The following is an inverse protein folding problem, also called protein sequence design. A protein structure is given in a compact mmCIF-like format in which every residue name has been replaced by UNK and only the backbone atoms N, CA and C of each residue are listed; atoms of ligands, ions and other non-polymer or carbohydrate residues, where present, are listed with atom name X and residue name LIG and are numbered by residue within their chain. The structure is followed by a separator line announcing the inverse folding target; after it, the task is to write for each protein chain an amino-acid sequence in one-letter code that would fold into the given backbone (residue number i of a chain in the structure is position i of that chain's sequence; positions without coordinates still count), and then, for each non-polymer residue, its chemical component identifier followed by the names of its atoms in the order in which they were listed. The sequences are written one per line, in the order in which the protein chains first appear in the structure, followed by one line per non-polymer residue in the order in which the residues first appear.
data_IF_906948298328
#
_entry.id   IF_906948298328
#
_cell.length_a   1.000
_cell.length_b   1.000
_cell.length_c   1.000
_cell.angle_alpha   90.00
_cell.angle_beta   90.00
_cell.angle_gamma   90.00
#
_symmetry.space_group_name_H-M   'P 1'
#
loop_
_entity.id
_entity.type
_entity.pdbx_description
1 polymer ?
#
# COMPACT_ATOMS: atom_id res chain seq x y z
N UNK A 1 -12.91 -19.02 -3.76
CA UNK A 1 -13.42 -18.21 -2.41
C UNK A 1 -12.66 -16.87 -2.29
N UNK A 2 -12.89 -15.56 -1.32
CA UNK A 2 -12.42 -14.62 -1.47
C UNK A 2 -11.70 -14.92 -0.27
N UNK A 3 -10.31 -14.71 0.12
CA UNK A 3 -9.54 -14.97 1.32
C UNK A 3 -9.94 -13.94 2.68
N UNK A 4 -10.06 -14.42 3.38
CA UNK A 4 -10.75 -13.70 4.86
C UNK A 4 -9.84 -13.38 5.88
N UNK A 5 -9.22 -15.02 6.15
CA UNK A 5 -8.93 -14.88 7.54
C UNK A 5 -7.39 -14.80 7.57
N UNK A 6 -6.60 -15.07 5.81
CA UNK A 6 -4.95 -14.09 6.40
C UNK A 6 -5.26 -13.02 6.79
N UNK A 7 -4.39 -12.43 8.13
CA UNK A 7 -4.09 -11.36 8.48
C UNK A 7 -3.43 -10.63 7.34
N UNK A 8 -3.33 -9.10 6.94
CA UNK A 8 -3.07 -8.35 6.29
C UNK A 8 -3.11 -7.03 6.59
N UNK A 9 -1.95 -6.35 6.03
CA UNK A 9 -2.00 -4.40 6.25
C UNK A 9 -1.85 -4.11 4.98
N UNK A 10 -1.94 -2.94 4.84
CA UNK A 10 -2.79 -1.87 3.53
C UNK A 10 -1.13 -0.72 3.74
N UNK A 11 0.04 -0.66 3.21
CA UNK A 11 0.72 0.35 3.24
C UNK A 11 0.42 1.77 2.07
N UNK A 12 -0.03 2.81 2.74
CA UNK A 12 -0.16 3.98 1.65
C UNK A 12 0.62 4.75 2.13
N UNK A 13 0.43 6.37 1.28
CA UNK A 13 1.60 7.27 1.80
C UNK A 13 0.63 8.39 1.23
N UNK A 14 1.32 9.63 2.02
CA UNK A 14 0.83 10.71 1.49
C UNK A 14 0.97 11.46 0.35
N UNK A 15 1.88 10.71 -0.14
CA UNK A 15 2.45 11.34 -1.69
C UNK A 15 3.27 10.25 -2.27
N UNK A 16 3.70 10.33 -3.34
CA UNK A 16 4.52 9.83 -4.30
C UNK A 16 6.01 10.14 -3.55
N UNK A 17 7.00 8.85 -3.38
CA UNK A 17 8.52 9.07 -2.66
C UNK A 17 8.00 9.29 -1.48
N UNK A 18 7.42 9.01 -0.70
CA UNK A 18 7.35 9.38 1.49
C UNK A 18 8.02 8.46 1.49
N UNK A 19 8.30 7.09 1.03
CA UNK A 19 9.39 5.83 1.91
C UNK A 19 8.58 5.01 1.66
N UNK A 20 7.43 4.70 1.01
CA UNK A 20 6.47 3.55 1.41
C UNK A 20 7.29 1.92 1.60
N UNK A 21 8.05 2.13 -0.18
CA UNK A 21 8.66 0.94 -0.43
C UNK A 21 9.67 0.69 0.83
N UNK A 22 10.57 1.60 1.39
CA UNK A 22 11.76 1.42 2.20
C UNK A 22 10.81 1.00 3.85
N UNK A 23 9.59 1.26 3.89
CA UNK A 23 8.67 1.16 5.13
C UNK A 23 8.17 -0.48 5.17
N UNK A 24 7.90 -0.71 4.02
CA UNK A 24 7.41 -1.85 3.68
C UNK A 24 8.32 -3.44 4.02
N UNK A 25 9.74 -2.75 3.38
CA UNK A 25 11.61 -3.72 3.65
C UNK A 25 11.02 -3.86 4.84
N UNK A 26 11.04 -2.53 5.87
CA UNK A 26 11.77 -3.16 6.91
C UNK A 26 10.25 -3.65 8.09
N UNK A 27 9.31 -3.27 7.72
CA UNK A 27 7.84 -3.96 8.44
C UNK A 27 8.40 -5.21 7.89
N UNK A 28 8.51 -5.88 6.31
CA UNK A 28 8.06 -6.75 5.99
C UNK A 28 9.49 -7.78 7.00
N UNK A 29 10.29 -7.24 6.90
CA UNK A 29 11.22 -7.78 7.79
C UNK A 29 11.38 -8.29 9.31
N UNK A 30 10.66 -7.05 9.96
CA UNK A 30 10.23 -7.34 11.32
C UNK A 30 8.97 -8.32 11.54
N UNK A 31 7.85 -8.38 10.44
CA UNK A 31 6.80 -9.45 10.50
C UNK A 31 7.18 -10.65 10.43
N UNK A 32 8.42 -11.11 9.53
CA UNK A 32 8.94 -12.20 9.06
C UNK A 32 9.64 -12.95 10.43
N UNK A 33 9.73 -11.92 11.32
CA UNK A 33 10.12 -13.03 12.75
C UNK A 33 9.61 -13.42 13.57
N UNK A 34 8.15 -13.11 13.27
CA UNK A 34 6.64 -13.61 13.96
C UNK A 34 5.83 -14.24 13.21
N UNK A 35 6.04 -14.39 11.98
CA UNK A 35 5.44 -15.16 10.88
C UNK A 35 6.23 -15.37 9.93
N UNK A 36 6.56 -16.64 9.82
CA UNK A 36 7.63 -17.09 8.91
C UNK A 36 7.24 -17.18 7.40
N UNK A 37 5.96 -17.37 7.08
CA UNK A 37 5.59 -17.19 5.61
C UNK A 37 5.02 -16.08 4.98
N UNK A 38 5.18 -15.02 4.79
CA UNK A 38 4.65 -13.87 4.68
C UNK A 38 4.62 -13.65 2.99
N UNK A 39 3.31 -13.15 2.89
CA UNK A 39 3.48 -12.79 1.27
C UNK A 39 3.81 -11.31 1.22
N UNK A 40 3.48 -10.89 -0.18
CA UNK A 40 3.54 -9.36 -0.62
C UNK A 40 2.34 -9.24 -2.15
N UNK A 41 2.04 -8.00 -1.77
CA UNK A 41 1.27 -7.51 -3.36
C UNK A 41 1.24 -6.06 -3.20
N UNK A 42 1.81 -5.73 -4.25
CA UNK A 42 1.66 -4.16 -5.13
C UNK A 42 0.43 -4.58 -5.91
N UNK A 43 -0.95 -4.17 -5.32
CA UNK A 43 -2.31 -4.39 -6.59
C UNK A 43 -2.35 -3.91 -7.88
N UNK A 44 -2.20 -2.03 -7.63
CA UNK A 44 -1.92 -1.48 -8.98
C UNK A 44 -0.18 -1.13 -8.47
N UNK A 45 0.37 -0.87 -10.28
CA UNK A 45 1.90 -0.89 -10.19
C UNK A 45 2.14 0.33 -11.49
N UNK A 46 2.89 1.20 -11.15
CA UNK A 46 2.71 1.95 -12.34
C UNK A 46 4.22 2.22 -12.87
N UNK A 47 5.80 1.43 -12.11
CA UNK A 47 6.85 1.33 -12.59
C UNK A 47 6.91 -0.34 -12.68
N UNK A 48 7.21 -0.71 -13.64
CA UNK A 48 7.58 -2.09 -14.28
C UNK A 48 8.64 -2.73 -14.94
N UNK A 49 9.88 -3.88 -14.64
CA UNK A 49 9.94 -4.87 -15.26
C UNK A 49 9.58 -5.83 -15.98
N UNK A 50 10.25 -5.77 -17.10
CA UNK A 50 9.43 -7.05 -18.09
C UNK A 50 10.42 -8.40 -17.42
N UNK A 51 9.46 -9.56 -16.81
CA UNK A 51 9.87 -10.59 -16.34
C UNK A 51 9.05 -11.74 -17.39
N UNK A 52 9.84 -12.75 -17.72
CA UNK A 52 8.89 -13.87 -18.39
C UNK A 52 7.55 -13.51 -19.25
N UNK A 53 7.60 -12.39 -19.99
CA UNK A 53 6.44 -11.92 -20.88
C UNK A 53 5.56 -11.25 -19.54
N UNK A 54 6.08 -11.03 -18.54
CA UNK A 54 4.92 -10.33 -17.43
C UNK A 54 5.31 -8.76 -17.04
N UNK A 55 4.59 -8.02 -17.31
CA UNK A 55 5.04 -6.60 -16.41
C UNK A 55 4.99 -6.66 -15.09
N UNK A 56 6.25 -6.81 -14.47
CA UNK A 56 6.20 -6.93 -12.82
C UNK A 56 6.66 -5.34 -12.29
N UNK A 57 5.29 -4.68 -11.58
CA UNK A 57 6.12 -4.00 -10.65
C UNK A 57 7.40 -3.94 -9.75
N UNK A 58 8.59 -2.78 -10.07
CA UNK A 58 9.43 -2.85 -9.48
C UNK A 58 9.90 -3.37 -7.92
N UNK A 59 8.70 -2.66 -7.14
CA UNK A 59 8.71 -3.00 -5.87
C UNK A 59 8.83 -4.44 -5.73
N UNK A 60 7.09 -5.10 -6.51
CA UNK A 60 7.35 -6.27 -6.49
C UNK A 60 8.17 -7.20 -6.21
N UNK A 61 8.97 -6.89 -7.29
CA UNK A 61 10.47 -7.44 -7.78
C UNK A 61 11.29 -7.83 -6.81
N UNK A 62 11.41 -6.49 -6.30
CA UNK A 62 12.64 -6.39 -5.22
C UNK A 62 12.21 -6.69 -4.12
N UNK A 63 11.51 -6.90 -3.38
CA UNK A 63 10.28 -7.72 -2.13
C UNK A 63 10.85 -9.34 -2.44
N UNK A 64 10.78 -9.76 -3.61
CA UNK A 64 10.40 -11.18 -3.86
C UNK A 64 12.17 -11.32 -4.14
N UNK A 65 13.03 -10.81 -4.35
CA UNK A 65 14.43 -10.58 -4.00
C UNK A 65 15.18 -10.79 -3.29
N UNK A 66 14.74 -9.80 -2.31
CA UNK A 66 15.25 -9.72 -0.69
C UNK A 66 14.66 -10.87 0.16
N UNK A 67 13.41 -11.35 0.26
CA UNK A 67 12.73 -12.23 1.11
C UNK A 67 12.96 -13.00 0.61
N UNK A 68 12.39 -13.54 -0.33
CA UNK A 68 12.33 -15.09 -1.13
C UNK A 68 10.99 -15.48 -1.19
N UNK A 69 10.04 -14.90 -1.33
CA UNK A 69 8.62 -15.15 -1.26
C UNK A 69 7.66 -16.06 -1.56
N UNK A 70 8.04 -16.74 -2.51
CA UNK A 70 7.50 -18.13 -3.05
C UNK A 70 5.97 -17.91 -3.00
N UNK A 71 6.18 -16.48 -3.72
CA UNK A 71 4.66 -16.40 -4.63
C UNK A 71 4.97 -16.19 -6.32
N UNK A 72 3.85 -16.06 -6.55
CA UNK A 72 3.78 -16.06 -8.09
C UNK A 72 3.78 -14.88 -8.65
N UNK A 73 4.69 -14.34 -9.19
CA UNK A 73 5.02 -12.89 -9.48
C UNK A 73 4.07 -12.42 -10.59
N UNK A 74 3.51 -12.42 -11.29
CA UNK A 74 2.35 -11.71 -11.52
C UNK A 74 1.08 -11.96 -10.77
N UNK A 75 1.04 -12.35 -9.79
CA UNK A 75 -0.17 -11.99 -8.77
C UNK A 75 0.55 -11.19 -7.84
N UNK A 76 2.09 -10.98 -7.56
CA UNK A 76 2.36 -9.96 -7.08
C UNK A 76 2.35 -8.56 -7.31
N UNK A 77 1.62 -8.59 -8.57
CA UNK A 77 1.63 -7.42 -9.33
C UNK A 77 0.69 -7.06 -10.49
N UNK A 78 -0.58 -7.67 -10.44
CA UNK A 78 -1.96 -7.73 -10.90
C UNK A 78 -1.87 -6.56 -12.01
N UNK A 79 -2.09 -5.79 -11.62
CA UNK A 79 -2.49 -4.42 -12.30
C UNK A 79 -1.40 -4.11 -13.19
N UNK A 80 -0.71 -3.69 -14.01
CA UNK A 80 0.44 -2.61 -14.61
C UNK A 80 -0.26 -1.56 -15.16
N UNK A 81 -0.13 -0.22 -14.59
CA UNK A 81 -0.45 0.83 -15.42
C UNK A 81 0.54 1.64 -16.28
N UNK A 82 0.45 1.06 -17.70
CA UNK A 82 1.34 1.31 -18.54
C UNK A 82 0.63 2.73 -19.06
N UNK A 83 1.34 3.63 -20.15
CA UNK A 83 1.11 5.01 -20.57
C UNK A 83 -0.19 4.62 -21.29
N UNK A 84 -0.30 3.90 -21.93
CA UNK A 84 -1.93 3.75 -22.29
C UNK A 84 -3.23 3.23 -21.68
N UNK A 85 -2.81 2.93 -20.70
CA UNK A 85 -4.22 2.39 -20.18
C UNK A 85 -5.53 2.95 -19.81
N UNK A 86 -5.06 4.01 -18.74
CA UNK A 86 -6.16 4.71 -18.84
C UNK A 86 -6.78 5.61 -19.42
N UNK A 87 -6.06 5.54 -20.76
CA UNK A 87 -6.86 6.09 -22.08
C UNK A 87 -7.74 4.94 -22.37
N UNK A 88 -7.49 3.68 -22.66
CA UNK A 88 -8.06 2.11 -23.03
C UNK A 88 -9.29 2.03 -22.02
N UNK A 89 -9.09 2.72 -20.54
CA UNK A 89 -10.37 2.04 -19.68
C UNK A 89 -11.20 3.16 -19.58
N UNK A 90 -10.44 4.67 -20.18
CA UNK A 90 -11.60 5.58 -20.37
C UNK A 90 -12.43 4.89 -21.55
N UNK A 91 -12.07 4.51 -22.75
CA UNK A 91 -12.80 3.96 -23.63
C UNK A 91 -13.96 2.78 -23.87
N UNK A 92 -13.45 1.71 -22.79
CA UNK A 92 -14.16 0.90 -22.42
C UNK A 92 -13.77 0.53 -20.59
N UNK A 93 -14.78 1.13 -19.82
CA UNK A 93 -14.59 0.69 -18.40
C UNK A 93 -15.15 -0.46 -18.06
N UNK A 94 -14.39 -1.33 -17.46
CA UNK A 94 -14.40 -2.98 -16.69
C UNK A 94 -13.95 -2.54 -15.73
N UNK A 95 -14.59 -2.01 -14.44
CA UNK A 95 -13.98 -1.91 -13.28
C UNK A 95 -14.41 -3.25 -12.61
N UNK A 96 -15.76 -4.34 -12.56
CA UNK A 96 -15.55 -5.15 -12.10
C UNK A 96 -14.46 -6.45 -12.50
N UNK A 97 -13.88 -6.31 -14.19
CA UNK A 97 -13.27 -6.96 -14.38
C UNK A 97 -11.62 -6.97 -13.55
N UNK A 98 -10.73 -5.61 -12.85
CA UNK A 98 -9.81 -5.28 -12.60
C UNK A 98 -10.43 -5.64 -11.00
N UNK A 99 -11.01 -5.61 -10.08
CA UNK A 99 -11.54 -6.14 -8.89
C UNK A 99 -11.20 -7.76 -8.72
N UNK A 100 -11.98 -8.04 -9.73
CA UNK A 100 -12.02 -9.36 -9.69
C UNK A 100 -10.57 -10.26 -9.98
N UNK A 101 -9.88 -9.25 -10.17
CA UNK A 101 -7.96 -9.60 -11.02
C UNK A 101 -7.31 -9.36 -9.42
N UNK A 102 -7.66 -8.05 -8.95
CA UNK A 102 -7.03 -8.17 -7.72
C UNK A 102 -7.11 -9.10 -6.54
N UNK A 103 -8.59 -9.78 -6.32
CA UNK A 103 -9.08 -10.02 -5.35
C UNK A 103 -8.02 -11.84 -5.72
N UNK A 104 -8.68 -11.88 -7.11
CA UNK A 104 -7.73 -13.53 -7.06
C UNK A 104 -6.28 -13.39 -7.26
N UNK A 105 -5.75 -12.27 -7.49
CA UNK A 105 -4.33 -12.53 -7.21
C UNK A 105 -4.11 -12.34 -5.58
N UNK A 106 -4.97 -11.43 -4.63
CA UNK A 106 -4.58 -11.80 -3.58
C UNK A 106 -4.85 -12.99 -2.74
N UNK A 107 -5.88 -13.29 -3.48
CA UNK A 107 -6.35 -15.08 -2.74
C UNK A 107 -5.19 -16.06 -3.10
N UNK A 108 -4.29 -15.86 -4.23
CA UNK A 108 -2.91 -16.75 -4.78
C UNK A 108 -1.79 -16.34 -3.74
N UNK A 109 -1.82 -14.92 -3.36
CA UNK A 109 -0.14 -14.66 -2.59
C UNK A 109 -0.78 -14.90 -1.29
N UNK A 110 -1.77 -15.00 -0.72
CA UNK A 110 -2.35 -15.20 0.52
C UNK A 110 -2.49 -16.80 0.34
N UNK A 111 -2.14 -17.13 -0.64
CA UNK A 111 -2.22 -19.01 -0.15
C UNK A 111 -1.07 -19.52 0.87
N UNK A 112 -1.57 -20.29 1.79
CA UNK A 112 -0.79 -20.64 2.41
C UNK A 112 0.53 -19.99 3.45
N UNK A 113 -0.09 -18.56 3.60
CA UNK A 113 0.79 -17.28 4.23
C UNK A 113 -0.13 -17.26 5.17
N UNK A 114 1.05 -16.45 6.34
CA UNK A 114 0.60 -16.49 7.69
C UNK A 114 0.28 -14.82 7.59
N UNK A 115 0.49 -14.16 6.43
CA UNK A 115 0.45 -12.52 6.95
C UNK A 115 0.54 -12.40 5.36
N UNK A 116 -0.07 -11.27 5.14
CA UNK A 116 0.34 -10.58 3.52
C UNK A 116 0.63 -9.08 3.78
N UNK A 117 1.83 -8.36 3.04
CA UNK A 117 1.60 -6.82 2.95
C UNK A 117 1.26 -6.60 2.25
N UNK A 118 0.35 -5.43 2.06
CA UNK A 118 -0.15 -5.14 0.71
C UNK A 118 0.48 -3.38 0.97
N UNK A 119 0.77 -3.12 -0.73
CA UNK A 119 1.39 -1.99 -0.95
C UNK A 119 0.61 -1.02 -2.12
N UNK A 120 0.10 0.08 -1.54
CA UNK A 120 -0.20 0.86 -2.40
C UNK A 120 0.62 1.95 -3.63
N UNK A 121 -0.08 2.57 -4.11
CA UNK A 121 1.01 3.51 -5.12
C UNK A 121 0.28 4.52 -5.27
N UNK A 122 1.93 5.75 -5.24
CA UNK A 122 1.20 7.79 -4.61
C UNK A 122 0.41 8.05 -3.11
N UNK A 123 -0.49 8.63 -3.70
CA UNK A 123 -1.26 9.02 -2.34
C UNK A 123 -2.70 8.43 -2.23
N UNK A 124 -3.64 8.48 -1.42
CA UNK A 124 -4.52 7.60 -1.21
C UNK A 124 -5.37 7.59 -2.49
N UNK A 125 -5.84 9.01 -3.36
CA UNK A 125 -6.32 9.05 -4.14
C UNK A 125 -6.18 8.24 -6.03
N UNK A 126 -4.84 7.49 -5.73
CA UNK A 126 -4.33 7.39 -6.87
C UNK A 126 -5.04 6.16 -7.55
N UNK A 127 -4.93 6.47 -8.57
CA UNK A 127 -5.82 4.91 -9.18
C UNK A 127 -7.44 4.90 -9.53
N UNK A 128 -7.67 6.36 -9.01
CA UNK A 128 -9.18 7.04 -8.96
C UNK A 128 -10.14 6.99 -10.27
N UNK A 129 -9.31 7.03 -11.50
CA UNK A 129 -9.49 7.30 -12.42
C UNK A 129 -10.01 6.14 -13.38
N UNK A 130 -9.93 4.66 -12.38
CA UNK A 130 -10.53 3.47 -12.92
C UNK A 130 -10.79 2.48 -11.77
N UNK A 131 -11.04 3.42 -11.06
CA UNK A 131 -11.84 3.22 -9.69
C UNK A 131 -11.07 1.74 -9.45
N UNK A 132 -10.34 2.67 -8.93
CA UNK A 132 -8.76 1.46 -8.19
C UNK A 132 -8.20 2.19 -6.94
N UNK A 133 -8.89 3.28 -6.24
CA UNK A 133 -8.11 4.39 -5.45
C UNK A 133 -7.60 3.62 -4.65
N UNK A 134 -6.07 3.98 -3.96
CA UNK A 134 -5.74 2.83 -2.94
C UNK A 134 -6.77 2.63 -1.67
N UNK A 135 -7.38 3.78 -1.39
CA UNK A 135 -8.94 3.43 -0.74
C UNK A 135 -9.68 2.50 -0.93
N UNK A 136 -9.93 2.22 -2.24
CA UNK A 136 -10.84 1.07 -2.88
C UNK A 136 -9.81 0.19 -2.63
N UNK A 137 -9.14 0.16 -3.09
CA UNK A 137 -8.20 -1.71 -3.10
C UNK A 137 -8.05 -1.88 -1.88
N UNK A 138 -7.75 -0.99 -0.78
CA UNK A 138 -7.79 -1.58 0.84
C UNK A 138 -9.00 -1.84 1.20
N UNK A 139 -9.95 -1.33 0.40
CA UNK A 139 -11.68 -1.86 0.94
C UNK A 139 -11.87 -3.07 0.13
N UNK A 140 -11.39 -3.57 -0.88
CA UNK A 140 -11.21 -4.58 -1.77
C UNK A 140 -10.61 -5.76 -1.05
N UNK A 141 -9.70 -5.64 -0.38
CA UNK A 141 -8.82 -6.44 0.74
C UNK A 141 -9.18 -7.00 1.99
N UNK A 142 -10.06 -5.57 2.27
CA UNK A 142 -10.58 -5.50 3.51
C UNK A 142 -9.14 -5.57 4.63
N UNK A 143 -8.79 -4.30 4.05
CA UNK A 143 -6.92 -4.02 5.14
C UNK A 143 -7.06 -2.71 5.50
N UNK A 144 -6.63 -3.30 7.12
CA UNK A 144 -6.34 -1.47 7.33
C UNK A 144 -5.05 -1.19 6.67
N UNK A 145 -5.31 0.34 7.34
CA UNK A 145 -3.98 0.95 6.83
C UNK A 145 -2.86 1.60 7.54
N UNK A 146 -2.00 1.76 7.45
CA UNK A 146 -0.68 2.50 7.81
C UNK A 146 -0.50 3.26 6.81
N UNK A 147 -0.15 4.67 7.52
CA UNK A 147 -0.49 5.52 6.43
C UNK A 147 1.31 6.27 6.89
N UNK A 148 2.41 6.38 5.66
CA UNK A 148 3.57 7.08 5.77
C UNK A 148 3.23 8.30 4.81
N UNK A 149 3.54 9.27 5.40
CA UNK A 149 3.93 10.55 5.32
C UNK A 149 5.64 10.88 5.93
N UNK A 150 5.82 12.35 5.45
CA UNK A 150 7.21 12.91 5.44
C UNK A 150 7.22 13.47 6.73
N UNK A 151 8.89 13.89 7.74
CA UNK A 151 8.73 14.23 8.53
C UNK A 151 8.41 15.76 8.75
N UNK A 152 7.69 16.15 10.08
CA UNK A 152 6.94 17.83 10.03
C UNK A 152 5.59 18.01 10.90
N UNK A 153 5.38 19.06 11.12
CA UNK A 153 4.35 19.45 11.97
C UNK A 153 3.20 19.78 11.39
N UNK A 154 3.42 20.66 10.52
CA UNK A 154 2.33 21.32 9.60
C UNK A 154 1.94 20.68 8.25
N UNK A 155 2.34 21.26 7.37
CA UNK A 155 2.18 20.15 5.78
C UNK A 155 1.66 18.96 6.10
N UNK A 156 2.79 17.45 6.46
CA UNK A 156 2.92 16.60 6.35
C UNK A 156 1.29 15.84 7.55
N UNK A 157 1.28 16.93 8.63
CA UNK A 157 -0.72 16.78 9.40
C UNK A 157 -1.55 17.17 8.09
N UNK A 158 -1.38 17.95 7.53
CA UNK A 158 -2.36 18.61 6.19
C UNK A 158 -2.51 17.75 5.43
N UNK A 159 -1.67 16.63 5.12
CA UNK A 159 -1.88 15.83 3.98
C UNK A 159 -2.31 14.51 4.20
N UNK A 160 -1.66 13.91 5.42
CA UNK A 160 -2.58 13.47 6.80
C UNK A 160 -4.17 13.31 6.32
N UNK A 161 -4.63 14.11 6.62
CA UNK A 161 -5.97 15.10 7.04
C UNK A 161 -6.77 14.75 5.74
N UNK A 162 -5.61 15.10 4.57
CA UNK A 162 -6.88 15.07 2.71
C UNK A 162 -6.45 13.61 2.39
N UNK A 163 -5.46 12.58 3.26
CA UNK A 163 -5.90 11.12 2.75
C UNK A 163 -6.55 10.36 3.53
N UNK A 164 -6.95 10.55 4.63
CA UNK A 164 -8.04 9.92 5.76
C UNK A 164 -8.98 10.05 5.29
N UNK A 165 -9.41 11.95 4.81
CA UNK A 165 -10.54 11.82 4.66
C UNK A 165 -11.08 11.00 3.23
N UNK A 166 -10.27 10.44 1.91
CA UNK A 166 -10.69 9.46 1.56
C UNK A 166 -10.92 7.90 2.05
N UNK A 167 -9.92 7.50 2.83
CA UNK A 167 -9.97 6.41 3.21
C UNK A 167 -11.32 6.54 3.90
N UNK A 168 -11.63 7.16 4.78
CA UNK A 168 -12.99 7.26 5.74
C UNK A 168 -14.29 7.46 4.89
N UNK A 169 -14.02 8.28 3.57
CA UNK A 169 -15.30 8.02 2.69
C UNK A 169 -15.42 6.62 2.05
N UNK A 170 -14.36 6.32 2.24
CA UNK A 170 -14.62 4.03 1.70
C UNK A 170 -14.54 3.17 2.77
N UNK A 171 -14.79 3.66 3.80
CA UNK A 171 -14.99 3.37 5.26
C UNK A 171 -13.36 2.03 5.61
N UNK A 172 -12.57 2.90 5.06
CA UNK A 172 -11.24 2.05 5.85
C UNK A 172 -10.83 2.49 6.99
N UNK A 173 -10.11 1.63 7.80
CA UNK A 173 -9.78 2.02 9.22
C UNK A 173 -8.09 2.29 8.96
N UNK A 174 -7.43 3.60 9.35
CA UNK A 174 -6.16 3.82 9.10
C UNK A 174 -5.88 3.30 10.97
N UNK A 175 -4.92 2.45 10.85
CA UNK A 175 -4.29 2.40 12.58
C UNK A 175 -3.13 3.09 12.68
N UNK A 176 -2.57 3.84 11.87
CA UNK A 176 -1.50 4.51 12.41
C UNK A 176 -0.28 5.19 11.37
N UNK A 177 0.09 6.36 11.79
CA UNK A 177 0.91 6.40 10.58
C UNK A 177 2.19 7.08 11.09
N UNK A 178 3.12 6.88 10.10
CA UNK A 178 4.40 6.48 10.33
C UNK A 178 5.36 8.11 9.44
N UNK A 179 5.89 8.65 10.12
CA UNK A 179 6.71 9.86 10.05
C UNK A 179 8.29 9.22 9.22
N UNK A 180 8.12 9.31 8.44
CA UNK A 180 9.71 9.34 7.68
C UNK A 180 10.25 10.48 7.07
N UNK A 181 11.58 10.33 6.79
CA UNK A 181 12.68 11.18 6.67
C UNK A 181 12.30 12.07 7.58
N UNK A 182 12.88 11.91 8.62
CA UNK A 182 13.13 13.12 9.95
C UNK A 182 14.64 13.06 10.28
N UNK A 183 14.70 14.43 10.45
CA UNK A 183 16.04 14.49 10.70
C UNK A 183 16.32 14.11 12.14
N UNK A 184 17.36 13.61 12.15
CA UNK A 184 18.04 13.10 13.63
C UNK A 184 18.08 13.80 14.80
N UNK A 185 18.24 14.89 14.53
CA UNK A 185 18.35 16.17 15.32
C UNK A 185 17.27 16.47 15.73
N UNK A 186 15.89 16.33 14.79
CA UNK A 186 14.81 17.08 15.39
C UNK A 186 13.58 15.67 15.23
N UNK A 187 14.11 15.03 15.76
CA UNK A 187 12.93 13.54 16.13
C UNK A 187 12.37 13.63 17.01
N UNK A 188 12.75 14.51 18.65
CA UNK A 188 12.12 14.22 19.53
C UNK A 188 10.95 15.43 19.52
N UNK A 189 12.18 16.37 18.88
CA UNK A 189 10.54 17.58 19.05
C UNK A 189 9.27 17.87 17.55
N UNK A 190 10.14 16.86 16.96
CA UNK A 190 8.72 16.22 15.72
C UNK A 190 7.89 15.43 16.22
N UNK A 191 8.35 14.11 16.21
CA UNK A 191 7.25 13.34 17.12
C UNK A 191 6.60 13.68 18.21
N UNK A 192 6.50 14.70 19.16
CA UNK A 192 6.21 14.94 20.23
C UNK A 192 5.27 16.31 19.43
N UNK A 193 4.78 17.18 18.89
CA UNK A 193 3.74 17.70 18.43
C UNK A 193 3.12 16.85 16.97
N UNK A 194 3.79 16.10 16.60
CA UNK A 194 2.99 15.18 15.39
C UNK A 194 2.10 14.35 15.88
N UNK A 195 3.07 13.63 17.35
CA UNK A 195 1.71 13.03 18.13
C UNK A 195 0.33 13.92 18.60
N UNK A 196 0.53 14.78 18.96
CA UNK A 196 -0.51 16.02 19.67
C UNK A 196 -1.45 16.12 18.00
N UNK A 197 -0.83 16.44 17.08
CA UNK A 197 -1.35 16.76 15.88
C UNK A 197 -2.77 15.41 15.34
N UNK A 198 -1.37 14.61 15.75
CA UNK A 198 -2.22 13.05 14.87
C UNK A 198 -3.36 12.89 15.80
N UNK A 199 -3.36 13.01 17.39
CA UNK A 199 -4.42 12.56 18.10
C UNK A 199 -5.18 13.02 17.87
N UNK A 200 -5.25 14.49 17.54
CA UNK A 200 -6.46 15.56 17.61
C UNK A 200 -7.26 14.98 15.81
N UNK A 201 -6.80 14.23 15.70
CA UNK A 201 -7.78 13.47 13.97
C UNK A 201 -8.14 12.37 14.56
N UNK A 202 -7.52 11.47 15.80
CA UNK A 202 -7.61 10.09 15.70
C UNK A 202 -7.07 9.18 15.38
N UNK A 203 -5.81 9.77 15.07
CA UNK A 203 -4.99 8.89 14.81
C UNK A 203 -3.18 8.87 15.69
N UNK A 204 -3.14 7.75 15.27
CA UNK A 204 -1.66 7.48 16.46
C UNK A 204 -0.45 7.34 15.24
N UNK A 205 0.53 7.75 16.05
CA UNK A 205 2.21 8.27 15.67
C UNK A 205 2.38 6.63 15.89
N UNK A 206 2.86 5.52 15.07
CA UNK A 206 3.31 4.36 15.23
C UNK A 206 4.79 4.81 15.86
#
# INVERSE_FOLDING_TARGET
MKNIITPRVFIAATRQNDGKTTTSLGLLSAIKRYYPRVGYIKPVGQRFVDVEDHKIDEDSFLMDKVFRLNCPLPEMSPIAVASDFTRKYLKSSNNPKLVKRVQQAFDRVAWEKDFVLCEGTGHAGVGSVFDLSNARVAKILNAKVILVTQGGIGRPIDEVALNQALFEKDGVEIIGVILNKVRQDKVDYISEFARKGLERRGLNLL
#
